data_IF_498177019269
#
_entry.id   IF_498177019269
#
_cell.length_a   1.000
_cell.length_b   1.000
_cell.length_c   1.000
_cell.angle_alpha   90.00
_cell.angle_beta   90.00
_cell.angle_gamma   90.00
#
_symmetry.space_group_name_H-M   'P 1'
#
loop_
_entity.id
_entity.type
_entity.pdbx_description
1 polymer ?
#
# COMPACT_ATOMS: atom_id res chain seq x y z
N UNK A 1 -1.38 15.88 -1.86
CA UNK A 1 -1.03 15.34 -2.94
C UNK A 1 -1.22 16.19 -3.92
N UNK A 2 -0.48 17.42 -4.27
CA UNK A 2 -0.71 18.35 -5.32
C UNK A 2 0.55 18.00 -6.72
N UNK A 3 -0.47 17.34 -7.71
CA UNK A 3 0.46 17.18 -9.03
C UNK A 3 0.68 15.49 -9.10
N UNK A 4 0.53 14.71 -8.08
CA UNK A 4 0.48 13.12 -8.06
C UNK A 4 -1.04 12.43 -9.04
N UNK A 5 -0.28 11.77 -9.71
CA UNK A 5 -1.33 10.54 -10.52
C UNK A 5 -1.62 9.82 -9.47
N UNK A 6 -2.41 8.98 -9.30
CA UNK A 6 -2.61 7.75 -8.58
C UNK A 6 -3.46 6.80 -10.36
N UNK A 7 -2.01 5.73 -10.23
CA UNK A 7 -1.91 4.68 -11.71
C UNK A 7 -2.83 3.57 -10.76
N UNK A 8 -2.67 2.80 -9.50
CA UNK A 8 -2.98 1.32 -9.22
C UNK A 8 -3.41 1.73 -7.71
N UNK A 9 -4.36 0.53 -7.76
CA UNK A 9 -4.61 0.18 -5.67
C UNK A 9 -4.60 -1.52 -5.61
N UNK A 10 -3.85 -1.51 -4.89
CA UNK A 10 -3.69 -2.85 -4.67
C UNK A 10 -4.53 -2.72 -3.16
N UNK A 11 -5.46 -3.90 -2.79
CA UNK A 11 -6.17 -4.17 -1.81
C UNK A 11 -5.40 -5.53 -0.93
N UNK A 12 -5.04 -5.46 -0.19
CA UNK A 12 -4.23 -6.89 0.49
C UNK A 12 -5.40 -7.50 1.47
N UNK A 13 -5.56 -8.45 1.89
CA UNK A 13 -6.51 -9.43 2.67
C UNK A 13 -6.30 -8.70 3.82
N UNK A 14 -7.26 -8.62 4.62
CA UNK A 14 -7.99 -8.49 5.63
C UNK A 14 -7.86 -9.64 7.19
N UNK A 15 -7.44 -9.30 7.82
CA UNK A 15 -7.48 -10.20 8.84
C UNK A 15 -8.58 -9.98 9.44
N UNK A 16 -9.18 -11.39 9.83
CA UNK A 16 -10.09 -11.97 10.77
C UNK A 16 -10.92 -11.26 11.92
N UNK A 17 -9.92 -10.62 12.71
CA UNK A 17 -9.76 -10.36 13.41
C UNK A 17 -9.59 -8.60 13.63
N UNK A 18 -9.12 -7.78 12.42
CA UNK A 18 -8.15 -6.50 12.41
C UNK A 18 -9.70 -6.03 11.63
N UNK A 19 -9.93 -4.82 11.84
CA UNK A 19 -10.71 -3.75 11.22
C UNK A 19 -9.88 -3.07 10.26
N UNK A 20 -8.60 -3.59 10.06
CA UNK A 20 -7.95 -2.66 9.57
C UNK A 20 -7.65 -4.13 7.63
N UNK A 21 -7.83 -3.02 6.68
CA UNK A 21 -7.70 -3.24 5.09
C UNK A 21 -6.12 -2.42 5.01
N UNK A 22 -5.32 -3.88 4.28
CA UNK A 22 -3.96 -3.08 3.86
C UNK A 22 -3.98 -2.54 2.65
N UNK A 23 -3.93 -1.40 2.18
CA UNK A 23 -3.87 -0.88 0.80
C UNK A 23 -2.37 -0.46 0.17
N UNK A 24 -2.06 -0.79 -1.08
CA UNK A 24 -1.01 -0.15 -1.60
C UNK A 24 -1.54 0.92 -2.85
N UNK A 25 -0.78 1.86 -2.62
CA UNK A 25 -1.30 2.68 -4.28
C UNK A 25 0.25 3.18 -4.97
N UNK A 26 0.11 2.95 -6.20
CA UNK A 26 1.13 3.86 -7.28
C UNK A 26 1.25 4.68 -7.27
N UNK A 27 1.69 5.93 -6.70
CA UNK A 27 1.66 7.33 -7.34
C UNK A 27 2.88 7.30 -8.38
N UNK A 28 2.45 8.69 -9.27
CA UNK A 28 3.22 9.21 -10.35
C UNK A 28 3.07 10.34 -10.27
N UNK A 29 4.21 11.24 -9.93
CA UNK A 29 4.68 12.37 -9.75
C UNK A 29 5.51 12.92 -11.25
N UNK A 30 4.42 14.01 -11.84
CA UNK A 30 4.57 14.65 -13.00
C UNK A 30 5.67 15.30 -13.19
N UNK A 31 7.04 15.36 -12.49
CA UNK A 31 7.75 15.78 -12.55
C UNK A 31 9.14 14.99 -13.01
N UNK A 32 9.61 13.60 -12.67
CA UNK A 32 10.25 12.88 -13.50
C UNK A 32 10.32 11.13 -13.39
N UNK A 33 10.64 10.79 -14.65
CA UNK A 33 10.45 9.14 -14.58
C UNK A 33 10.78 8.17 -13.07
N UNK A 34 11.81 8.57 -12.41
CA UNK A 34 12.31 8.38 -10.96
C UNK A 34 10.95 8.54 -10.06
N UNK A 35 10.21 9.31 -10.25
CA UNK A 35 9.40 9.70 -9.33
C UNK A 35 7.77 9.05 -8.65
N UNK A 36 8.07 7.68 -9.81
CA UNK A 36 7.04 6.64 -9.16
C UNK A 36 7.23 6.19 -7.82
N UNK A 37 6.61 5.55 -6.87
CA UNK A 37 6.47 5.03 -5.80
C UNK A 37 5.25 4.59 -5.37
N UNK A 38 4.97 3.46 -4.71
CA UNK A 38 4.29 2.95 -3.79
C UNK A 38 4.22 3.31 -2.63
N UNK A 39 2.88 3.99 -2.05
CA UNK A 39 2.82 4.42 -0.42
C UNK A 39 1.88 3.22 -0.04
N UNK A 40 1.74 2.51 0.88
CA UNK A 40 1.55 1.50 1.86
C UNK A 40 0.38 2.65 2.83
N UNK A 41 -0.68 2.24 2.97
CA UNK A 41 -1.84 2.57 3.98
C UNK A 41 -2.60 1.74 4.66
N UNK A 42 -3.16 1.87 5.86
CA UNK A 42 -3.88 1.23 6.31
C UNK A 42 -5.48 1.81 6.74
N UNK A 43 -6.41 0.73 5.60
CA UNK A 43 -7.47 1.67 5.84
C UNK A 43 -8.68 0.66 7.17
N UNK A 44 -8.99 1.57 8.22
CA UNK A 44 -9.84 1.16 9.05
C UNK A 44 -11.04 1.05 8.49
N UNK A 45 -11.90 -0.14 8.94
CA UNK A 45 -13.30 -0.25 8.27
C UNK A 45 -14.01 -0.58 9.81
N UNK A 46 -15.28 0.31 10.08
CA UNK A 46 -15.80 -0.06 11.12
C UNK A 46 -17.42 -0.23 10.30
N UNK A 47 -17.23 -1.70 9.92
CA UNK A 47 -19.09 -2.47 9.59
C UNK A 47 -20.04 -2.52 10.62
N UNK A 48 -20.23 -1.41 11.67
CA UNK A 48 -21.09 -1.35 12.53
C UNK A 48 -22.79 -0.78 11.78
N UNK A 49 -23.48 -0.31 12.76
CA UNK A 49 -24.80 0.60 11.94
C UNK A 49 -24.43 1.67 11.00
N UNK A 50 -23.36 2.10 11.35
CA UNK A 50 -22.71 2.70 9.92
C UNK A 50 -21.35 2.78 10.07
N UNK A 51 -21.35 2.41 8.22
CA UNK A 51 -19.91 2.30 7.67
C UNK A 51 -18.93 3.10 8.04
N UNK A 52 -17.93 3.38 8.60
CA UNK A 52 -16.96 4.52 8.72
C UNK A 52 -15.69 4.04 8.07
N UNK A 53 -15.03 4.52 7.04
CA UNK A 53 -13.67 4.23 6.21
C UNK A 53 -12.99 5.46 6.63
N UNK A 54 -11.49 4.63 7.32
CA UNK A 54 -10.80 5.83 7.71
C UNK A 54 -9.42 5.53 7.43
N UNK A 55 -8.64 5.82 6.26
CA UNK A 55 -7.19 5.98 5.69
C UNK A 55 -6.51 6.67 6.48
N UNK A 56 -5.32 5.90 7.10
CA UNK A 56 -4.39 6.29 8.25
C UNK A 56 -3.22 6.81 7.44
N UNK A 57 -2.58 7.81 7.66
CA UNK A 57 -0.96 8.04 7.41
C UNK A 57 -0.69 6.76 6.38
N UNK A 58 0.18 6.96 5.54
CA UNK A 58 0.85 6.14 4.71
C UNK A 58 2.24 5.66 5.91
N UNK A 59 2.06 4.37 5.72
CA UNK A 59 3.43 3.76 6.77
C UNK A 59 4.24 3.28 6.14
N UNK A 60 4.19 3.62 5.32
CA UNK A 60 5.57 2.58 4.20
C UNK A 60 5.40 3.57 2.77
N UNK A 61 6.65 3.85 2.18
CA UNK A 61 6.94 4.57 0.97
C UNK A 61 7.81 3.21 0.31
N UNK A 62 7.80 3.01 -0.93
CA UNK A 62 8.83 2.04 -1.75
C UNK A 62 9.08 2.71 -3.04
N UNK A 63 10.03 3.21 -3.30
CA UNK A 63 10.37 4.32 -4.38
C UNK A 63 10.53 3.12 -5.43
N UNK A 64 10.26 3.88 -6.73
CA UNK A 64 10.61 2.74 -8.16
C UNK A 64 12.27 2.66 -8.46
N UNK A 65 12.63 1.54 -8.25
CA UNK A 65 14.04 1.23 -8.74
C UNK A 65 14.48 1.29 -10.41
N UNK A 66 15.41 1.22 -10.97
CA UNK A 66 15.73 1.22 -12.43
C UNK A 66 14.89 -0.05 -13.28
N UNK A 67 14.62 -1.38 -12.45
CA UNK A 67 14.46 -2.33 -13.22
C UNK A 67 12.93 -1.87 -13.35
N UNK A 68 11.64 -1.23 -12.86
CA UNK A 68 10.75 -1.54 -12.70
C UNK A 68 9.84 -2.19 -11.63
N UNK A 69 8.79 -2.38 -11.85
CA UNK A 69 7.85 -3.89 -10.62
C UNK A 69 7.13 -4.43 -12.24
N UNK A 70 7.02 -5.83 -12.57
CA UNK A 70 5.82 -6.41 -12.67
C UNK A 70 4.80 -6.41 -12.38
N UNK A 71 4.86 -7.19 -10.83
CA UNK A 71 3.64 -7.39 -10.30
C UNK A 71 4.02 -6.90 -8.94
N UNK A 72 2.65 -6.38 -8.08
CA UNK A 72 2.43 -6.14 -7.10
C UNK A 72 1.24 -7.05 -6.05
N UNK A 73 1.81 -7.53 -4.72
CA UNK A 73 0.86 -8.17 -4.07
C UNK A 73 0.84 -7.81 -2.87
N UNK A 74 -0.81 -7.68 -2.28
CA UNK A 74 -0.62 -6.81 -1.00
C UNK A 74 -0.95 -8.29 0.13
N UNK A 75 -0.30 -8.90 0.89
CA UNK A 75 -0.76 -9.21 2.10
C UNK A 75 -1.29 -9.08 3.49
N UNK A 76 -1.74 -9.72 4.16
CA UNK A 76 -1.89 -9.43 5.76
C UNK A 76 -0.44 -8.52 6.42
N UNK A 77 0.49 -8.87 6.51
CA UNK A 77 1.78 -9.08 6.94
C UNK A 77 3.06 -8.52 5.91
N UNK A 78 2.64 -8.29 4.61
CA UNK A 78 4.02 -7.92 3.78
C UNK A 78 2.87 -7.27 2.53
N UNK A 79 3.93 -6.42 1.78
CA UNK A 79 4.02 -6.25 0.28
C UNK A 79 5.16 -7.34 -0.65
N UNK A 80 4.40 -8.05 -1.71
CA UNK A 80 5.28 -8.67 -2.26
C UNK A 80 5.63 -8.00 -3.69
N UNK A 81 6.91 -7.51 -3.97
CA UNK A 81 6.96 -6.96 -5.39
C UNK A 81 7.97 -7.88 -6.11
N UNK A 82 7.69 -8.44 -7.17
CA UNK A 82 7.95 -9.01 -8.60
C UNK A 82 8.56 -8.30 -8.94
N UNK A 83 10.03 -8.44 -9.64
CA UNK A 83 10.57 -7.40 -10.09
C UNK A 83 11.38 -8.65 -11.42
N UNK A 84 11.91 -8.17 -12.56
CA UNK A 84 12.50 -9.41 -13.43
C UNK A 84 13.78 -9.76 -12.70
N UNK A 85 13.93 -9.45 -11.61
CA UNK A 85 15.57 -9.96 -10.66
C UNK A 85 15.21 -10.73 -9.82
N UNK A 86 13.80 -11.02 -9.55
CA UNK A 86 13.46 -11.71 -8.33
C UNK A 86 12.35 -11.07 -7.92
N UNK A 87 11.64 -11.69 -6.57
CA UNK A 87 10.51 -11.48 -5.41
C UNK A 87 11.51 -10.93 -4.43
N UNK A 88 11.08 -9.55 -4.26
CA UNK A 88 11.30 -8.77 -2.90
C UNK A 88 9.77 -8.70 -1.66
N UNK A 89 10.47 -9.15 -0.66
CA UNK A 89 8.85 -8.73 0.58
C UNK A 89 9.73 -7.94 1.45
N UNK A 90 9.13 -6.77 1.47
CA UNK A 90 8.62 -6.09 2.46
C UNK A 90 7.53 -6.28 3.61
N UNK A 91 7.96 -5.79 4.88
CA UNK A 91 7.13 -6.35 6.22
C UNK A 91 6.25 -4.82 6.29
N UNK A 92 5.46 -4.98 6.05
CA UNK A 92 4.21 -4.08 6.81
C UNK A 92 4.73 -3.39 8.23
N UNK A 93 4.78 -2.50 8.57
CA UNK A 93 5.47 -1.98 9.69
C UNK A 93 3.57 -1.87 10.60
N UNK A 94 3.81 -2.35 11.84
CA UNK A 94 3.01 -2.55 12.62
C UNK A 94 1.52 -1.78 12.42
N UNK A 95 0.83 -2.31 11.54
CA UNK A 95 -0.76 -1.87 11.45
C UNK A 95 -1.38 -2.13 13.17
N UNK A 96 -0.79 -1.03 13.91
CA UNK A 96 -1.35 -1.20 15.16
C UNK A 96 -2.74 -0.88 15.64
N UNK A 97 -3.14 -1.74 16.11
CA UNK A 97 -4.76 -1.37 16.31
C UNK A 97 -4.37 -0.93 18.25
N UNK A 98 -3.91 0.39 18.39
CA UNK A 98 -4.56 1.11 19.23
C UNK A 98 -6.11 0.90 20.35
N UNK A 99 -5.99 -0.03 20.83
CA UNK A 99 -7.39 -0.26 21.29
C UNK A 99 -7.17 0.44 22.72
#
# INVERSE_FOLDING_TARGET
MTGATLVRLWVGQVHNDSSIIPLAILCKHNLEISSEAIYVYSLRCNLGVRTVLLLEPSIQNIPMEVDGWIDVKLTSDKICILKSNGLVLHKLLHMNVKT
#
